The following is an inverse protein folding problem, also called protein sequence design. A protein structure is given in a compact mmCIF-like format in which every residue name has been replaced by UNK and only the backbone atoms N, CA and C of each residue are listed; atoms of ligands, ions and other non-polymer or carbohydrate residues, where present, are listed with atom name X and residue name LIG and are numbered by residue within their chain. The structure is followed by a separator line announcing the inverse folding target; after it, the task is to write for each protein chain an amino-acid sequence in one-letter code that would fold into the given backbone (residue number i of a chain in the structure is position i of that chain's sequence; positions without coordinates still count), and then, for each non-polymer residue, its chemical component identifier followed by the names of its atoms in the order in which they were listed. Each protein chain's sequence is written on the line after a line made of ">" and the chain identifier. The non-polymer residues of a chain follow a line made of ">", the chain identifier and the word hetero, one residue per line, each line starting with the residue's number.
data_IF_486166532430
#
_entry.id   IF_486166532430
#
_cell.length_a   1.000
_cell.length_b   1.000
_cell.length_c   1.000
_cell.angle_alpha   90.00
_cell.angle_beta   90.00
_cell.angle_gamma   90.00
#
_symmetry.space_group_name_H-M   'P 1'
#
loop_
_entity.id
_entity.type
_entity.pdbx_description
1 polymer ?
#
# COMPACT_ATOMS: atom_id res chain seq x y z
N UNK A 1 18.01 42.35 14.42
CA UNK A 1 17.12 41.70 13.36
C UNK A 1 16.53 42.59 11.84
N UNK A 2 15.84 43.79 12.24
CA UNK A 2 15.38 44.95 11.05
C UNK A 2 16.60 45.40 9.57
N UNK A 3 17.92 45.77 10.25
CA UNK A 3 19.04 46.20 9.81
C UNK A 3 19.23 44.97 8.89
N UNK A 4 19.46 43.80 9.26
CA UNK A 4 20.30 42.56 8.49
C UNK A 4 19.26 42.55 7.61
N UNK A 5 18.19 42.17 7.53
CA UNK A 5 17.22 41.81 6.83
C UNK A 5 17.15 43.05 5.04
N UNK A 6 17.03 44.60 6.03
CA UNK A 6 17.12 45.76 5.38
C UNK A 6 18.48 45.65 4.52
N UNK A 7 19.38 44.92 5.08
CA UNK A 7 20.94 45.37 4.77
C UNK A 7 21.02 44.37 3.40
N UNK A 8 20.28 42.59 3.76
CA UNK A 8 20.02 41.61 2.58
C UNK A 8 19.40 41.92 1.28
N UNK A 9 18.07 42.72 1.70
CA UNK A 9 17.49 43.39 0.69
C UNK A 9 18.02 44.39 -0.21
N UNK A 10 18.97 45.65 0.36
CA UNK A 10 19.52 46.37 -0.79
C UNK A 10 20.73 45.66 -0.99
N UNK A 11 21.77 44.79 -0.66
CA UNK A 11 22.66 43.96 -1.35
C UNK A 11 22.07 43.11 -2.38
N UNK A 12 21.00 42.46 -2.35
CA UNK A 12 20.12 41.44 -3.57
C UNK A 12 20.06 42.95 -4.58
N UNK A 13 19.71 44.07 -3.95
CA UNK A 13 19.52 44.78 -5.44
C UNK A 13 20.22 45.67 -6.34
N UNK A 14 21.19 45.58 -5.42
CA UNK A 14 22.74 46.18 -5.74
C UNK A 14 23.60 45.05 -7.24
N UNK A 15 22.96 44.00 -6.81
CA UNK A 15 23.52 42.73 -7.65
C UNK A 15 23.29 43.30 -9.29
N UNK A 16 22.41 44.03 -9.43
CA UNK A 16 21.66 43.97 -10.70
C UNK A 16 21.98 45.02 -11.80
N UNK A 17 23.19 46.12 -11.19
CA UNK A 17 23.98 47.17 -11.71
C UNK A 17 25.08 46.61 -12.95
N UNK A 18 25.15 46.88 -14.07
CA UNK A 18 25.94 47.18 -15.01
C UNK A 18 27.64 46.76 -14.52
N UNK A 19 28.16 45.99 -14.21
CA UNK A 19 29.55 45.69 -14.29
C UNK A 19 29.66 44.39 -14.83
N UNK A 20 30.34 43.93 -16.06
CA UNK A 20 30.95 42.69 -16.63
C UNK A 20 31.26 41.33 -14.88
N UNK A 21 31.68 41.86 -14.17
CA UNK A 21 32.15 41.01 -12.77
C UNK A 21 30.77 40.82 -12.26
N UNK A 22 29.96 41.42 -12.38
CA UNK A 22 28.58 41.02 -11.63
C UNK A 22 27.75 40.28 -12.04
N UNK A 23 28.02 39.88 -13.85
CA UNK A 23 27.76 39.05 -14.02
C UNK A 23 27.46 37.75 -13.93
N UNK A 24 28.33 37.44 -14.17
CA UNK A 24 29.04 35.87 -13.17
C UNK A 24 28.48 35.57 -12.05
N UNK A 25 28.47 36.59 -10.83
CA UNK A 25 27.77 36.55 -9.61
C UNK A 25 26.59 36.07 -9.35
N UNK A 26 25.86 37.31 -10.59
CA UNK A 26 24.14 36.68 -10.68
C UNK A 26 23.81 35.72 -11.82
N UNK A 27 25.10 34.93 -12.40
CA UNK A 27 24.57 33.95 -12.92
C UNK A 27 24.69 32.49 -11.95
N UNK A 28 25.59 32.86 -11.45
CA UNK A 28 25.58 31.60 -10.37
C UNK A 28 24.62 31.61 -9.18
N UNK A 29 24.31 32.74 -8.69
CA UNK A 29 22.66 32.78 -7.85
C UNK A 29 21.76 32.03 -8.46
N UNK A 30 21.49 32.31 -9.56
CA UNK A 30 20.63 32.24 -10.90
C UNK A 30 20.63 30.54 -10.67
N UNK A 31 21.62 29.88 -11.06
CA UNK A 31 22.16 28.25 -11.22
C UNK A 31 21.58 27.74 -10.47
N UNK A 32 22.08 28.27 -9.30
CA UNK A 32 22.01 27.94 -7.66
C UNK A 32 20.21 28.20 -7.48
N UNK A 33 19.29 29.07 -7.54
CA UNK A 33 17.94 28.53 -7.09
C UNK A 33 17.51 28.01 -8.09
N UNK A 34 17.92 27.61 -9.64
CA UNK A 34 17.76 26.90 -10.78
C UNK A 34 17.34 25.33 -10.43
N UNK A 35 19.05 25.09 -9.45
CA UNK A 35 19.52 24.03 -8.95
C UNK A 35 18.19 23.33 -7.44
N UNK A 36 18.25 24.49 -6.97
CA UNK A 36 17.16 23.97 -5.52
C UNK A 36 15.66 24.02 -6.28
N UNK A 37 15.23 24.98 -7.47
CA UNK A 37 14.16 24.29 -7.71
C UNK A 37 13.56 23.24 -9.04
N UNK A 38 14.63 23.01 -9.44
CA UNK A 38 14.64 21.20 -9.62
C UNK A 38 14.63 20.31 -8.98
N UNK A 39 15.55 20.47 -7.73
CA UNK A 39 15.67 19.42 -6.75
C UNK A 39 14.30 19.40 -6.20
N UNK A 40 13.44 20.51 -5.76
CA UNK A 40 12.03 20.03 -4.86
C UNK A 40 11.46 19.53 -6.05
N UNK A 41 10.71 20.04 -7.18
CA UNK A 41 10.36 19.28 -8.01
C UNK A 41 10.32 17.89 -8.18
N UNK A 42 11.57 17.66 -8.49
CA UNK A 42 11.86 15.91 -8.89
C UNK A 42 11.47 15.32 -7.25
N UNK A 43 11.62 15.58 -6.35
CA UNK A 43 11.56 15.36 -4.97
C UNK A 43 10.01 15.18 -4.35
N UNK A 44 9.24 16.22 -4.87
CA UNK A 44 7.82 16.25 -5.06
C UNK A 44 7.03 14.98 -6.12
N UNK A 45 7.69 15.22 -7.35
CA UNK A 45 7.44 14.44 -8.21
C UNK A 45 7.66 12.84 -7.72
N UNK A 46 8.82 12.80 -7.15
CA UNK A 46 9.03 11.17 -6.45
C UNK A 46 8.47 10.63 -5.13
N UNK A 47 7.83 11.74 -4.20
CA UNK A 47 7.20 11.32 -3.03
C UNK A 47 5.72 10.90 -3.66
N UNK A 48 5.34 12.01 -4.81
CA UNK A 48 4.11 11.79 -4.97
C UNK A 48 3.54 10.09 -5.99
N UNK A 49 4.79 9.89 -6.72
CA UNK A 49 4.78 8.40 -7.34
C UNK A 49 4.67 7.71 -6.30
N UNK A 50 5.41 7.36 -5.26
CA UNK A 50 5.22 6.48 -4.15
C UNK A 50 4.32 6.66 -3.49
N UNK A 51 3.68 7.58 -3.02
CA UNK A 51 2.23 7.94 -2.50
C UNK A 51 1.10 7.19 -3.16
N UNK A 52 1.06 7.27 -4.33
CA UNK A 52 0.27 7.08 -5.25
C UNK A 52 0.25 5.70 -5.30
N UNK A 53 0.86 5.37 -5.73
CA UNK A 53 1.41 3.96 -5.80
C UNK A 53 1.16 2.87 -4.47
N UNK A 54 1.38 3.60 -3.20
CA UNK A 54 1.17 3.02 -2.32
C UNK A 54 -0.47 2.71 -2.07
N UNK A 55 -1.18 3.85 -2.29
CA UNK A 55 -2.75 3.80 -2.35
C UNK A 55 -3.46 3.01 -3.02
N UNK A 56 -2.73 2.85 -4.65
CA UNK A 56 -3.35 2.23 -5.28
C UNK A 56 -3.17 0.61 -4.74
N UNK A 57 -1.64 0.09 -4.42
CA UNK A 57 -1.77 -1.16 -3.62
C UNK A 57 -2.36 -1.06 -2.59
N UNK A 58 -2.90 -0.52 -1.62
CA UNK A 58 -3.96 -0.68 -0.40
C UNK A 58 -5.61 -0.66 -0.96
N UNK A 59 -5.66 0.17 -2.00
CA UNK A 59 -6.77 0.37 -2.36
C UNK A 59 -7.59 -0.68 -3.62
N UNK A 60 -6.50 -1.29 -4.32
CA UNK A 60 -6.75 -2.13 -5.28
C UNK A 60 -6.46 -4.07 -4.59
N UNK A 61 -5.42 -3.93 -3.87
CA UNK A 61 -5.16 -5.27 -3.83
C UNK A 61 -5.13 -5.83 -2.05
N UNK A 62 -5.43 -5.39 -1.11
CA UNK A 62 -5.02 -4.89 0.36
C UNK A 62 -6.63 -4.83 0.66
N UNK A 63 -7.26 -4.49 -0.37
CA UNK A 63 -9.00 -4.59 0.13
C UNK A 63 -9.62 -5.75 -0.13
N UNK A 64 -9.28 -6.43 -1.08
CA UNK A 64 -9.51 -7.88 -1.42
C UNK A 64 -8.63 -9.00 -0.82
N UNK A 65 -7.57 -8.48 -0.64
CA UNK A 65 -6.51 -10.04 -0.60
C UNK A 65 -6.88 -9.80 1.90
N UNK A 66 -6.77 -11.22 2.31
CA UNK A 66 -7.15 -11.09 3.67
C UNK A 66 -6.19 -10.41 4.16
N UNK A 67 -6.60 -9.39 5.01
CA UNK A 67 -5.52 -8.44 5.85
C UNK A 67 -5.06 -9.60 7.02
N UNK A 68 -5.54 -10.34 7.42
CA UNK A 68 -5.45 -11.23 8.75
C UNK A 68 -6.55 -12.28 8.21
N UNK A 69 -5.77 -13.57 8.54
CA UNK A 69 -5.83 -14.70 8.36
C UNK A 69 -5.52 -15.35 10.02
N UNK A 70 -6.50 -16.05 10.76
CA UNK A 70 -6.62 -17.51 11.26
C UNK A 70 -7.41 -18.38 10.72
N UNK A 71 -6.00 -19.31 10.33
CA UNK A 71 -6.38 -21.24 10.04
C UNK A 71 -5.58 -21.79 10.79
N UNK A 72 -7.39 -22.93 11.31
CA UNK A 72 -6.54 -24.12 12.23
C UNK A 72 -6.35 -25.02 11.04
N UNK A 73 -4.86 -25.83 11.42
CA UNK A 73 -4.35 -26.78 10.22
C UNK A 73 -5.28 -28.29 10.32
N UNK A 74 -5.65 -28.57 11.68
CA UNK A 74 -6.15 -29.69 11.91
C UNK A 74 -7.47 -30.25 12.38
N UNK A 75 -7.97 -29.06 12.68
CA UNK A 75 -9.52 -29.48 13.34
C UNK A 75 -10.15 -27.61 12.57
N UNK A 76 -11.63 -28.14 12.23
CA UNK A 76 -12.62 -26.79 11.92
C UNK A 76 -12.23 -25.97 13.52
N UNK A 77 -12.37 -25.22 13.19
CA UNK A 77 -12.63 -23.60 14.09
C UNK A 77 -14.26 -24.00 14.59
N UNK A 78 -14.65 -24.49 16.03
CA UNK A 78 -15.93 -23.93 16.64
C UNK A 78 -16.60 -23.25 16.87
N UNK A 79 -18.11 -23.03 16.50
CA UNK A 79 -19.01 -21.54 17.16
C UNK A 79 -18.23 -20.40 16.88
N UNK A 80 -18.19 -20.41 15.18
CA UNK A 80 -17.24 -19.26 15.09
C UNK A 80 -18.31 -18.14 15.26
N UNK A 81 -19.14 -17.90 15.47
CA UNK A 81 -20.25 -16.74 15.61
C UNK A 81 -19.61 -16.21 16.36
N UNK A 82 -19.92 -16.77 17.68
CA UNK A 82 -19.10 -15.72 18.98
C UNK A 82 -17.66 -15.33 18.45
N UNK A 83 -16.73 -15.84 18.22
CA UNK A 83 -15.10 -15.65 17.97
C UNK A 83 -15.16 -14.64 17.15
N UNK A 84 -16.04 -14.62 15.74
CA UNK A 84 -16.47 -13.23 14.93
C UNK A 84 -16.53 -12.49 15.79
N UNK A 85 -17.28 -12.58 16.60
CA UNK A 85 -18.00 -11.25 17.56
C UNK A 85 -16.88 -10.82 18.44
N UNK A 86 -16.29 -11.55 19.14
CA UNK A 86 -15.15 -11.31 20.03
C UNK A 86 -13.97 -10.35 19.58
N UNK A 87 -14.07 -10.57 18.11
CA UNK A 87 -12.46 -10.91 17.31
C UNK A 87 -12.73 -8.71 16.94
N UNK A 88 -14.09 -8.78 16.20
CA UNK A 88 -14.44 -7.56 15.63
C UNK A 88 -14.64 -6.36 16.74
N UNK A 89 -15.01 -7.10 18.16
CA UNK A 89 -14.39 -5.50 19.43
C UNK A 89 -13.44 -5.57 19.78
N UNK A 90 -12.45 -6.07 19.10
CA UNK A 90 -10.70 -5.95 19.05
C UNK A 90 -10.46 -4.37 18.55
N UNK A 91 -9.49 -3.91 19.76
CA UNK A 91 -8.87 -2.83 19.31
C UNK A 91 -7.94 -2.76 17.74
N UNK A 92 -8.66 -1.97 16.95
CA UNK A 92 -7.58 -2.16 15.51
C UNK A 92 -8.47 -2.94 14.62
N UNK A 93 -9.32 -3.62 14.55
CA UNK A 93 -10.53 -4.19 14.17
C UNK A 93 -11.09 -3.97 13.62
N UNK A 94 -11.69 -3.82 12.04
CA UNK A 94 -12.91 -2.80 11.31
C UNK A 94 -13.66 -4.17 10.71
N UNK A 95 -13.65 -5.22 11.35
CA UNK A 95 -14.32 -6.13 10.03
C UNK A 95 -13.96 -7.91 10.90
N UNK A 96 -14.55 -8.57 11.19
CA UNK A 96 -14.34 -10.12 10.93
C UNK A 96 -15.34 -11.07 10.16
N UNK A 97 -15.01 -11.94 9.55
CA UNK A 97 -15.60 -12.84 8.94
C UNK A 97 -15.05 -14.19 9.21
N UNK A 98 -15.98 -15.40 9.11
CA UNK A 98 -15.33 -16.93 9.03
C UNK A 98 -15.36 -16.75 7.57
N UNK A 99 -14.39 -18.14 7.16
CA UNK A 99 -13.93 -18.89 6.01
C UNK A 99 -14.15 -20.19 5.95
N UNK A 100 -13.92 -20.96 4.75
CA UNK A 100 -13.72 -22.06 4.42
C UNK A 100 -12.87 -21.74 3.28
N UNK A 101 -11.60 -22.87 3.35
CA UNK A 101 -10.43 -22.42 2.15
C UNK A 101 -10.58 -23.85 1.35
N UNK A 102 -10.54 -24.53 0.64
CA UNK A 102 -10.13 -25.55 -0.10
C UNK A 102 -9.73 -25.49 -1.35
N UNK A 103 -8.96 -26.35 -1.52
CA UNK A 103 -8.36 -26.71 -2.79
C UNK A 103 -8.84 -27.60 -4.00
N UNK A 104 -9.31 -27.08 -5.01
CA UNK A 104 -10.21 -27.41 -6.03
C UNK A 104 -10.05 -27.56 -7.68
N UNK A 105 -10.87 -27.77 -8.27
CA UNK A 105 -10.81 -27.84 -9.41
C UNK A 105 -12.28 -27.51 -10.09
N UNK A 106 -11.99 -26.72 -11.10
CA UNK A 106 -13.61 -26.08 -11.78
C UNK A 106 -13.39 -26.94 -13.16
N UNK A 107 -14.45 -27.63 -13.67
CA UNK A 107 -14.91 -28.04 -14.54
C UNK A 107 -16.00 -27.52 -15.27
N UNK A 108 -15.93 -27.16 -16.90
CA UNK A 108 -17.17 -27.19 -17.10
C UNK A 108 -16.64 -27.51 -19.20
N UNK A 109 -17.63 -28.97 -19.47
CA UNK A 109 -17.33 -29.73 -20.29
C UNK A 109 -16.06 -30.18 -20.20
N UNK A 110 -15.26 -30.37 -21.15
CA UNK A 110 -13.91 -31.26 -21.09
C UNK A 110 -13.01 -30.32 -20.21
N UNK A 111 -12.64 -29.00 -20.36
CA UNK A 111 -11.72 -28.13 -19.56
C UNK A 111 -11.73 -28.36 -17.74
N UNK A 112 -10.46 -28.31 -17.44
CA UNK A 112 -10.57 -28.24 -15.98
C UNK A 112 -9.20 -26.95 -15.72
N UNK A 113 -10.20 -26.55 -14.26
CA UNK A 113 -8.94 -25.30 -13.95
C UNK A 113 -8.66 -25.59 -12.32
N UNK A 114 -7.41 -25.47 -12.17
CA UNK A 114 -7.20 -25.48 -10.46
C UNK A 114 -7.79 -24.39 -9.47
N UNK A 115 -8.59 -24.16 -8.75
CA UNK A 115 -9.30 -23.16 -7.72
C UNK A 115 -9.16 -23.17 -6.42
N UNK A 116 -9.10 -22.45 -5.91
CA UNK A 116 -8.52 -21.95 -4.06
C UNK A 116 -10.24 -21.88 -3.88
N UNK A 117 -11.09 -22.40 -3.88
CA UNK A 117 -12.40 -21.86 -3.27
C UNK A 117 -12.50 -21.76 -2.00
N UNK A 118 -13.47 -20.45 -1.76
CA UNK A 118 -13.25 -19.67 -0.88
C UNK A 118 -15.05 -19.60 -0.30
N UNK A 119 -15.49 -20.54 0.79
CA UNK A 119 -17.06 -20.35 1.37
C UNK A 119 -16.92 -19.54 2.22
N UNK A 120 -17.71 -18.53 1.79
CA UNK A 120 -18.11 -17.11 2.94
C UNK A 120 -19.32 -16.82 3.35
N UNK A 121 -19.28 -16.19 4.00
CA UNK A 121 -20.88 -15.73 4.54
C UNK A 121 -21.29 -14.36 4.25
N UNK A 122 -22.17 -14.34 3.04
CA UNK A 122 -22.71 -13.56 2.36
C UNK A 122 -22.55 -12.21 3.00
N UNK A 123 -23.67 -12.12 4.30
CA UNK A 123 -23.69 -10.93 4.85
C UNK A 123 -22.12 -10.14 6.00
N UNK A 124 -21.64 -10.98 6.29
CA UNK A 124 -20.44 -10.94 6.89
C UNK A 124 -19.21 -10.25 5.89
N UNK A 125 -18.96 -10.52 5.09
CA UNK A 125 -17.81 -10.71 3.25
C UNK A 125 -18.15 -9.42 3.16
N UNK A 126 -18.76 -8.23 2.99
CA UNK A 126 -18.63 -6.93 2.95
C UNK A 126 -18.32 -6.52 4.10
N UNK A 127 -17.35 -6.69 5.09
CA UNK A 127 -17.02 -6.50 6.34
C UNK A 127 -15.19 -6.19 6.19
N UNK A 128 -15.55 -7.22 5.53
CA UNK A 128 -13.46 -7.54 5.42
C UNK A 128 -12.94 -7.86 4.30
N UNK A 129 -13.83 -8.07 3.04
CA UNK A 129 -13.20 -7.33 1.96
C UNK A 129 -13.79 -6.27 0.98
N UNK A 130 -12.78 -5.85 0.05
CA UNK A 130 -13.94 -4.90 -0.91
C UNK A 130 -14.38 -5.92 -2.00
N UNK A 131 -14.22 -6.94 -2.26
CA UNK A 131 -14.22 -7.95 -3.36
C UNK A 131 -15.86 -7.95 -4.59
N UNK A 132 -17.06 -7.39 -3.92
CA UNK A 132 -18.27 -6.67 -4.14
C UNK A 132 -17.49 -5.28 -5.40
N UNK A 133 -17.09 -4.66 -5.17
CA UNK A 133 -16.55 -3.50 -5.94
C UNK A 133 -16.15 -4.31 -7.47
N UNK A 134 -15.30 -5.62 -7.25
CA UNK A 134 -14.62 -5.99 -8.68
C UNK A 134 -15.39 -6.65 -9.34
N UNK A 135 -16.58 -7.11 -8.84
CA UNK A 135 -17.69 -8.03 -9.05
C UNK A 135 -18.90 -7.87 -10.11
N UNK A 136 -18.53 -8.21 -11.02
CA UNK A 136 -19.68 -8.16 -12.70
C UNK A 136 -20.66 -9.20 -12.38
N UNK A 137 -21.81 -8.90 -12.47
CA UNK A 137 -22.91 -9.97 -12.10
C UNK A 137 -23.46 -10.01 -10.45
N UNK A 138 -24.01 -10.80 -9.90
CA UNK A 138 -24.01 -11.39 -9.03
C UNK A 138 -23.50 -10.94 -7.79
N UNK A 139 -23.29 -10.05 -6.82
CA UNK A 139 -22.05 -9.71 -5.61
C UNK A 139 -22.07 -10.81 -5.02
N UNK A 140 -20.88 -11.22 -4.46
CA UNK A 140 -20.42 -12.24 -3.59
C UNK A 140 -21.16 -12.12 -2.13
N UNK A 141 -21.72 -10.78 -1.84
CA UNK A 141 -22.56 -10.53 -0.73
C UNK A 141 -24.14 -10.92 -0.64
N UNK A 142 -24.47 -11.61 -2.30
CA UNK A 142 -25.81 -11.77 -2.34
C UNK A 142 -25.56 -13.32 -2.99
N UNK A 143 -24.92 -13.73 -2.82
CA UNK A 143 -24.20 -15.09 -3.36
C UNK A 143 -25.53 -16.45 -2.70
N UNK A 144 -26.39 -17.27 -3.47
CA UNK A 144 -26.98 -18.07 -3.02
C UNK A 144 -26.35 -19.58 -2.78
N UNK A 145 -26.75 -20.42 -2.25
CA UNK A 145 -26.35 -21.75 -2.00
C UNK A 145 -25.81 -22.61 -3.08
N UNK A 146 -26.78 -22.34 -4.23
CA UNK A 146 -26.63 -23.17 -5.29
C UNK A 146 -25.72 -22.35 -6.04
N UNK A 147 -24.96 -21.00 -6.10
CA UNK A 147 -23.94 -19.85 -6.84
C UNK A 147 -22.55 -20.51 -6.50
N UNK A 148 -21.70 -19.71 -7.54
CA UNK A 148 -20.42 -20.01 -7.66
C UNK A 148 -20.06 -18.35 -8.35
N UNK A 149 -19.30 -17.40 -7.75
CA UNK A 149 -18.63 -16.80 -8.37
C UNK A 149 -17.25 -17.11 -8.72
N UNK A 150 -16.42 -16.86 -9.79
CA UNK A 150 -15.38 -17.26 -10.51
C UNK A 150 -14.67 -15.92 -10.97
N UNK A 151 -13.44 -16.07 -10.82
CA UNK A 151 -12.06 -15.25 -11.26
C UNK A 151 -12.52 -15.03 -12.51
N UNK A 152 -11.71 -13.63 -13.47
CA UNK A 152 -12.27 -13.46 -15.17
C UNK A 152 -11.33 -14.28 -15.72
N UNK A 153 -10.41 -14.99 -15.21
CA UNK A 153 -9.15 -15.80 -15.81
C UNK A 153 -9.53 -16.64 -16.19
N UNK A 154 -10.47 -17.42 -14.95
CA UNK A 154 -10.78 -18.78 -14.98
C UNK A 154 -12.02 -19.15 -15.87
N UNK A 155 -12.86 -17.84 -15.89
CA UNK A 155 -13.77 -18.00 -16.77
C UNK A 155 -13.57 -17.82 -18.37
N UNK A 156 -12.73 -17.27 -18.86
CA UNK A 156 -12.08 -17.48 -20.00
C UNK A 156 -11.81 -18.60 -20.41
N UNK A 157 -10.91 -19.24 -19.62
CA UNK A 157 -10.34 -20.52 -19.67
C UNK A 157 -11.31 -21.28 -20.20
N UNK A 158 -11.93 -21.38 -19.00
CA UNK A 158 -12.69 -22.45 -19.08
C UNK A 158 -13.84 -22.44 -20.41
N UNK A 159 -14.20 -21.34 -20.90
CA UNK A 159 -15.08 -20.83 -21.95
C UNK A 159 -16.38 -20.85 -21.37
N UNK A 160 -16.81 -20.78 -20.11
CA UNK A 160 -18.12 -20.93 -19.64
C UNK A 160 -19.31 -19.24 -19.60
N UNK A 161 -19.98 -19.33 -19.40
CA UNK A 161 -20.57 -17.96 -19.69
C UNK A 161 -21.85 -18.10 -18.61
N UNK A 162 -21.82 -16.74 -17.78
CA UNK A 162 -22.60 -16.53 -16.41
C UNK A 162 -24.05 -17.12 -16.63
N UNK A 163 -24.66 -17.43 -15.83
CA UNK A 163 -25.53 -18.84 -16.06
C UNK A 163 -25.58 -20.13 -16.29
N UNK A 164 -24.43 -20.64 -16.41
CA UNK A 164 -24.11 -21.69 -17.31
C UNK A 164 -23.75 -22.64 -15.68
N UNK A 165 -23.96 -24.08 -15.84
CA UNK A 165 -23.46 -25.32 -15.03
C UNK A 165 -22.05 -25.15 -14.96
N UNK A 166 -21.25 -25.36 -13.53
CA UNK A 166 -20.06 -25.55 -13.38
C UNK A 166 -19.76 -26.79 -12.19
N UNK A 167 -18.75 -27.47 -13.02
CA UNK A 167 -18.44 -28.99 -11.74
C UNK A 167 -17.54 -28.54 -10.95
N UNK A 168 -17.92 -28.32 -9.61
CA UNK A 168 -16.38 -28.14 -8.80
C UNK A 168 -15.73 -29.89 -8.42
N UNK A 169 -14.46 -29.99 -8.25
CA UNK A 169 -14.31 -31.38 -7.93
C UNK A 169 -13.35 -30.80 -6.69
N UNK A 170 -13.61 -31.62 -5.63
CA UNK A 170 -13.11 -31.48 -4.43
C UNK A 170 -12.10 -32.27 -4.08
N UNK A 171 -11.12 -32.83 -3.84
CA UNK A 171 -10.44 -33.74 -2.92
C UNK A 171 -10.81 -34.25 -2.14
N UNK A 172 -10.93 -35.52 -1.46
CA UNK A 172 -10.93 -36.23 -0.32
C UNK A 172 -10.56 -36.82 -0.08
N UNK A 173 -9.50 -36.54 0.91
CA UNK A 173 -8.26 -37.50 1.98
C UNK A 173 -8.99 -38.62 2.81
N UNK A 174 -8.80 -39.11 3.10
CA UNK A 174 -9.08 -40.10 4.26
C UNK A 174 -7.90 -40.22 5.38
N UNK A 175 -8.27 -39.19 6.00
CA UNK A 175 -7.13 -38.97 7.43
C UNK A 175 -6.81 -40.25 7.95
N UNK A 176 -7.41 -41.46 7.90
CA UNK A 176 -7.12 -42.86 8.76
C UNK A 176 -6.59 -43.23 7.75
N UNK A 177 -6.46 -43.48 6.35
CA UNK A 177 -5.96 -44.66 5.51
C UNK A 177 -4.82 -43.83 4.45
N UNK A 178 -4.88 -42.33 4.33
CA UNK A 178 -3.99 -42.06 3.38
C UNK A 178 -4.05 -41.63 2.12
N UNK A 179 -5.60 -42.74 1.68
CA UNK A 179 -6.15 -43.19 0.44
C UNK A 179 -6.91 -41.99 -0.08
N UNK A 180 -6.72 -41.80 -1.09
CA UNK A 180 -6.93 -40.78 -2.75
C UNK A 180 -8.60 -41.46 -2.30
N UNK A 181 -9.60 -40.61 -2.12
CA UNK A 181 -11.24 -41.11 -2.40
C UNK A 181 -11.11 -39.96 -3.68
N UNK A 182 -12.46 -41.06 -4.31
CA UNK A 182 -13.15 -40.03 -5.55
C UNK A 182 -13.17 -38.93 -5.23
N UNK A 183 -12.90 -37.85 -5.93
CA UNK A 183 -12.94 -36.30 -5.35
C UNK A 183 -14.64 -36.27 -5.38
N UNK A 184 -15.17 -35.05 -4.34
CA UNK A 184 -16.73 -34.56 -4.16
C UNK A 184 -16.96 -33.77 -5.14
N UNK A 185 -17.91 -33.67 -5.99
CA UNK A 185 -18.58 -33.75 -7.12
C UNK A 185 -19.88 -32.25 -7.21
N UNK A 186 -19.93 -31.04 -6.75
CA UNK A 186 -20.99 -30.26 -6.69
C UNK A 186 -20.96 -29.16 -7.84
N UNK A 187 -22.31 -29.24 -8.12
CA UNK A 187 -22.70 -28.09 -9.45
C UNK A 187 -23.22 -27.46 -8.83
N UNK A 188 -22.77 -26.17 -9.48
CA UNK A 188 -23.50 -24.83 -9.37
C UNK A 188 -23.63 -23.82 -10.39
N UNK A 189 -24.03 -22.37 -10.51
CA UNK A 189 -24.38 -22.19 -11.14
C UNK A 189 -23.46 -20.58 -11.82
N UNK A 190 -22.61 -20.13 -12.22
CA UNK A 190 -22.05 -19.06 -12.20
C UNK A 190 -22.98 -17.88 -12.47
N UNK A 191 -22.90 -17.25 -11.34
CA UNK A 191 -23.90 -16.03 -10.75
C UNK A 191 -22.71 -14.99 -10.93
N UNK A 192 -21.43 -15.02 -11.13
CA UNK A 192 -20.89 -13.57 -11.07
C UNK A 192 -19.30 -13.37 -11.77
N UNK A 193 -18.77 -12.61 -11.96
CA UNK A 193 -17.25 -12.79 -12.36
C UNK A 193 -16.65 -11.52 -11.51
N UNK A 194 -15.66 -12.19 -11.22
CA UNK A 194 -14.78 -11.47 -10.15
C UNK A 194 -13.55 -10.93 -11.36
N UNK A 195 -13.31 -9.22 -11.51
CA UNK A 195 -12.29 -9.11 -12.49
C UNK A 195 -11.66 -7.73 -12.03
N UNK A 196 -10.91 -8.43 -11.17
CA UNK A 196 -9.68 -7.26 -10.05
C UNK A 196 -8.12 -6.83 -10.92
N UNK A 197 -7.89 -7.71 -11.53
CA UNK A 197 -6.51 -8.05 -12.50
C UNK A 197 -5.71 -8.72 -11.25
N UNK A 198 -4.60 -9.83 -11.34
CA UNK A 198 -3.38 -10.71 -10.89
C UNK A 198 -3.98 -12.01 -10.59
N UNK A 199 -3.58 -12.46 -9.13
CA UNK A 199 -3.62 -13.79 -9.14
C UNK A 199 -5.13 -14.07 -8.47
N UNK A 200 -5.69 -13.41 -8.29
CA UNK A 200 -6.91 -13.51 -7.90
C UNK A 200 -8.24 -14.12 -9.09
N UNK A 201 -8.23 -13.34 -9.84
CA UNK A 201 -8.65 -13.48 -11.22
C UNK A 201 -8.38 -15.18 -11.94
N UNK A 202 -7.05 -15.56 -11.29
CA UNK A 202 -6.71 -16.78 -11.79
C UNK A 202 -7.09 -17.89 -11.37
N UNK A 203 -7.46 -18.23 -9.83
CA UNK A 203 -7.29 -18.81 -8.48
C UNK A 203 -8.59 -18.81 -8.20
N UNK A 204 -9.51 -17.33 -8.13
CA UNK A 204 -10.57 -17.53 -6.90
C UNK A 204 -11.50 -17.79 -7.26
N UNK A 205 -12.43 -18.62 -6.79
CA UNK A 205 -13.84 -19.09 -6.59
C UNK A 205 -14.97 -19.23 -5.31
N UNK A 206 -15.61 -18.01 -5.20
CA UNK A 206 -16.41 -17.62 -4.50
C UNK A 206 -17.80 -18.74 -4.21
N UNK A 207 -18.00 -19.42 -3.16
CA UNK A 207 -19.34 -20.12 -3.00
C UNK A 207 -19.97 -19.44 -1.80
N UNK A 208 -21.35 -20.28 -1.17
CA UNK A 208 -21.87 -19.81 0.26
C UNK A 208 -20.95 -20.31 0.99
N UNK A 209 -20.80 -19.61 2.06
CA UNK A 209 -20.25 -20.73 3.46
C UNK A 209 -20.99 -21.84 3.88
N UNK A 210 -22.17 -21.74 4.27
CA UNK A 210 -23.07 -23.22 4.43
C UNK A 210 -22.83 -24.61 2.50
N UNK A 211 -22.78 -24.40 2.03
CA UNK A 211 -22.49 -25.06 0.67
C UNK A 211 -21.04 -25.62 0.95
N UNK A 212 -19.83 -25.03 1.34
CA UNK A 212 -18.73 -25.22 1.31
C UNK A 212 -18.75 -25.98 2.77
N UNK A 213 -19.36 -25.86 3.95
CA UNK A 213 -19.41 -26.55 4.99
C UNK A 213 -20.17 -28.40 4.89
N UNK A 214 -21.56 -28.11 4.15
CA UNK A 214 -21.56 -29.59 3.25
C UNK A 214 -20.72 -30.61 2.40
N UNK A 215 -20.12 -29.61 1.71
CA UNK A 215 -19.06 -30.30 1.10
C UNK A 215 -17.83 -30.57 1.81
N UNK A 216 -17.06 -29.95 2.63
CA UNK A 216 -16.22 -30.51 3.64
C UNK A 216 -17.05 -31.69 4.72
N UNK A 217 -17.93 -31.77 5.00
CA UNK A 217 -18.61 -32.40 6.27
C UNK A 217 -18.61 -31.88 6.94
N UNK A 218 -18.77 -30.39 7.16
CA UNK A 218 -18.79 -29.60 8.60
C UNK A 218 -20.04 -28.98 9.19
N UNK A 219 -19.93 -29.46 10.59
CA UNK A 219 -21.41 -28.49 11.29
C UNK A 219 -21.58 -27.23 10.97
N UNK A 220 -22.60 -26.99 11.05
CA UNK A 220 -23.07 -25.62 10.50
C UNK A 220 -22.22 -24.24 11.14
N UNK A 221 -21.33 -24.91 12.70
CA UNK A 221 -20.98 -24.02 13.34
C UNK A 221 -19.32 -23.93 12.91
N UNK A 222 -19.16 -24.73 12.44
CA UNK A 222 -17.69 -25.17 11.82
C UNK A 222 -17.25 -24.88 10.58
N UNK A 223 -15.90 -24.00 10.72
CA UNK A 223 -15.40 -23.17 9.76
C UNK A 223 -13.89 -23.86 9.60
N UNK A 224 -13.08 -23.71 8.43
CA UNK A 224 -11.45 -23.40 8.18
C UNK A 224 -10.63 -22.22 9.42
N UNK A 225 -11.55 -21.15 9.05
CA UNK A 225 -10.62 -20.07 9.70
C UNK A 225 -11.51 -18.95 9.88
N UNK A 226 -11.07 -18.05 10.35
CA UNK A 226 -11.14 -16.39 11.04
C UNK A 226 -10.53 -15.54 10.11
N UNK A 227 -10.99 -14.62 9.11
CA UNK A 227 -10.23 -13.82 8.76
C UNK A 227 -10.90 -12.11 9.18
N UNK A 228 -9.54 -11.29 9.25
CA UNK A 228 -10.25 -10.01 9.68
C UNK A 228 -9.83 -8.64 8.60
N UNK A 229 -10.42 -7.80 8.96
CA UNK A 229 -10.09 -6.59 7.97
C UNK A 229 -9.54 -5.36 9.51
N UNK A 230 -8.51 -4.54 8.86
CA UNK A 230 -7.63 -3.76 10.39
C UNK A 230 -7.39 -2.58 9.80
N UNK A 231 -7.81 -1.53 10.66
CA UNK A 231 -8.06 -0.21 10.51
C UNK A 231 -6.57 0.26 9.91
N UNK A 232 -5.12 -0.09 10.10
CA UNK A 232 -4.23 -0.46 9.44
C UNK A 232 -3.09 -1.53 9.00
N UNK A 233 -3.63 -1.37 7.72
CA UNK A 233 -3.19 -2.40 6.65
C UNK A 233 -1.59 -2.89 7.27
N UNK A 234 -0.59 -1.86 7.23
CA UNK A 234 0.63 -1.98 7.41
C UNK A 234 0.91 -2.45 8.94
N UNK A 235 -0.16 -2.33 9.92
CA UNK A 235 0.09 -2.94 11.56
C UNK A 235 -0.98 -4.45 11.62
N UNK A 236 -0.94 -5.06 10.31
CA UNK A 236 -1.63 -5.85 10.44
C UNK A 236 -1.44 -7.18 10.67
N UNK A 237 0.05 -7.71 10.81
CA UNK A 237 1.09 -8.66 11.40
C UNK A 237 0.97 -8.07 12.86
N UNK A 238 1.28 -7.01 13.53
CA UNK A 238 1.14 -6.76 15.36
C UNK A 238 -0.34 -7.13 15.83
N UNK A 239 -1.24 -6.75 15.29
CA UNK A 239 -2.50 -6.20 15.40
C UNK A 239 -2.83 -7.86 15.46
N UNK A 240 -2.78 -9.27 14.21
CA UNK A 240 -2.64 -9.90 14.12
C UNK A 240 -2.19 -10.99 15.30
N UNK A 241 -1.13 -10.66 16.28
CA UNK A 241 -0.38 -11.42 17.20
C UNK A 241 -1.07 -11.11 18.09
N UNK A 242 -1.63 -9.71 18.34
CA UNK A 242 -2.12 -9.31 19.64
C UNK A 242 -4.03 -9.98 19.68
N UNK A 243 -4.45 -9.77 18.70
CA UNK A 243 -5.96 -10.57 18.71
C UNK A 243 -5.76 -11.91 18.83
N UNK A 244 -4.45 -12.55 18.08
CA UNK A 244 -4.83 -13.64 18.10
C UNK A 244 -4.40 -14.56 19.72
N UNK A 245 -4.40 -13.99 20.44
CA UNK A 245 -4.21 -14.28 22.28
C UNK A 245 -5.39 -14.55 22.58
N UNK A 246 -6.10 -13.76 21.93
CA UNK A 246 -8.11 -13.93 22.18
C UNK A 246 -8.69 -15.41 22.01
N UNK A 247 -7.68 -15.81 21.07
CA UNK A 247 -8.21 -17.06 20.01
C UNK A 247 -7.88 -18.12 21.09
N UNK A 248 -8.66 -18.92 21.48
CA UNK A 248 -8.88 -20.08 22.33
C UNK A 248 -8.08 -21.55 21.49
N UNK A 249 -8.52 -21.84 20.24
CA UNK A 249 -7.99 -22.65 19.34
C UNK A 249 -6.66 -22.48 18.46
N UNK A 250 -5.94 -23.39 18.57
CA UNK A 250 -4.77 -23.75 17.65
C UNK A 250 -4.70 -23.56 15.81
N UNK A 251 -4.34 -22.12 16.46
CA UNK A 251 -4.31 -20.96 14.73
C UNK A 251 -2.92 -20.98 14.32
N UNK A 252 -2.95 -21.42 13.12
CA UNK A 252 -1.93 -20.08 12.12
C UNK A 252 -2.02 -18.94 11.97
N UNK A 253 -1.56 -18.22 12.27
CA UNK A 253 -1.55 -16.93 12.06
C UNK A 253 -1.20 -16.29 10.79
N UNK A 254 -1.95 -16.05 9.59
CA UNK A 254 -1.31 -15.65 8.26
C UNK A 254 -1.70 -14.21 7.94
N UNK A 255 -0.88 -13.31 7.90
CA UNK A 255 -1.12 -11.87 7.36
C UNK A 255 -0.77 -11.37 5.77
N UNK A 256 -1.17 -10.81 5.10
CA UNK A 256 -1.13 -10.14 3.50
C UNK A 256 0.82 -10.28 3.39
N UNK A 257 1.30 -9.94 4.59
CA UNK A 257 2.66 -9.63 4.88
C UNK A 257 3.55 -10.72 4.32
N UNK A 258 2.45 -12.20 4.52
CA UNK A 258 3.24 -13.61 4.58
C UNK A 258 2.67 -13.87 3.12
N UNK A 259 1.99 -13.69 2.11
CA UNK A 259 0.97 -13.80 0.96
C UNK A 259 1.91 -13.23 0.13
N UNK A 260 2.38 -11.51 0.17
CA UNK A 260 2.55 -10.52 -0.66
C UNK A 260 3.69 -10.44 -0.39
N UNK A 261 4.64 -11.16 0.67
CA UNK A 261 5.83 -9.90 1.62
C UNK A 261 7.00 -9.62 0.67
N UNK A 262 7.18 -10.39 -0.47
CA UNK A 262 7.87 -9.56 -1.59
C UNK A 262 7.84 -8.16 -2.25
N UNK A 263 6.12 -7.82 -2.87
CA UNK A 263 5.34 -7.17 -2.76
C UNK A 263 5.75 -5.68 -1.87
N UNK A 264 5.69 -5.79 -0.68
CA UNK A 264 6.12 -5.29 0.46
C UNK A 264 7.77 -4.52 0.66
N UNK A 265 8.33 -5.95 0.65
CA UNK A 265 9.95 -5.28 0.48
C UNK A 265 10.45 -4.68 -0.94
N UNK A 266 9.61 -5.07 -1.88
CA UNK A 266 9.92 -4.19 -3.07
C UNK A 266 9.70 -2.64 -3.26
N UNK A 267 8.87 -2.29 -2.39
CA UNK A 267 8.60 -0.93 -2.01
C UNK A 267 9.26 -0.28 -1.09
N UNK A 268 9.74 -1.06 0.47
CA UNK A 268 10.16 -0.90 1.01
C UNK A 268 12.06 -0.26 0.54
N UNK A 269 11.97 -1.06 -0.09
CA UNK A 269 13.63 -0.75 -1.22
C UNK A 269 13.02 0.05 -1.57
N UNK A 270 12.24 0.40 -3.00
CA UNK A 270 12.19 1.73 -3.54
C UNK A 270 11.81 2.71 -2.62
N UNK A 271 11.29 3.18 -1.91
CA UNK A 271 11.20 4.35 -0.57
C UNK A 271 12.70 4.08 -0.02
N UNK A 272 13.75 3.08 0.11
CA UNK A 272 14.93 3.75 0.93
C UNK A 272 15.82 4.05 -0.31
N UNK A 273 15.69 3.61 -1.73
CA UNK A 273 16.36 3.93 -2.83
C UNK A 273 15.73 6.08 -2.89
N UNK A 274 15.17 6.02 -2.87
CA UNK A 274 13.98 7.32 -2.98
C UNK A 274 15.05 8.39 -1.85
N UNK A 275 14.74 8.01 -0.68
CA UNK A 275 15.54 8.75 0.74
C UNK A 275 16.79 8.60 0.51
N UNK A 276 17.70 8.15 -0.26
CA UNK A 276 19.14 8.58 -0.45
C UNK A 276 18.77 9.20 -1.66
N UNK A 277 18.17 8.90 -2.95
CA UNK A 277 18.27 10.06 -3.45
C UNK A 277 17.83 11.83 -2.64
N UNK A 278 17.14 11.66 -2.58
CA UNK A 278 16.31 12.95 -1.86
C UNK A 278 18.12 13.37 -1.22
N UNK A 279 18.03 12.93 -0.41
CA UNK A 279 19.58 13.47 0.56
C UNK A 279 20.51 13.86 -0.21
N UNK A 280 20.63 12.69 -1.50
CA UNK A 280 21.94 13.47 -2.44
C UNK A 280 21.50 14.36 -3.23
N UNK A 281 20.27 14.87 -3.15
CA UNK A 281 19.60 16.18 -3.79
C UNK A 281 19.96 17.62 -3.09
N UNK A 282 19.51 17.14 -2.14
CA UNK A 282 19.79 18.22 -0.60
C UNK A 282 21.25 18.24 -0.48
N UNK A 283 22.02 17.10 -0.17
CA UNK A 283 23.56 17.72 -0.24
C UNK A 283 24.15 18.54 -1.55
N UNK A 284 23.70 18.44 -2.61
CA UNK A 284 24.07 19.30 -3.56
C UNK A 284 23.85 20.62 -3.65
N UNK A 285 22.31 20.69 -3.45
CA UNK A 285 21.52 21.97 -3.20
C UNK A 285 22.38 22.80 -1.98
N UNK A 286 22.53 22.04 -0.96
CA UNK A 286 23.32 22.54 0.10
C UNK A 286 25.01 23.21 -0.10
N UNK A 287 25.74 22.35 -0.65
CA UNK A 287 26.63 22.77 -1.57
C UNK A 287 27.13 24.12 -2.56
N UNK A 288 25.75 24.22 -3.26
CA UNK A 288 25.39 25.08 -3.99
C UNK A 288 25.43 26.65 -3.47
N UNK A 289 24.93 26.55 -2.54
CA UNK A 289 24.14 27.60 -1.74
C UNK A 289 25.12 27.93 -0.85
N UNK A 290 26.48 26.90 -0.13
CA UNK A 290 27.46 27.42 0.61
C UNK A 290 27.99 28.42 -0.21
N UNK A 291 28.85 27.36 -1.53
CA UNK A 291 29.25 28.08 -2.55
C UNK A 291 28.94 29.16 -3.18
N UNK A 292 27.71 29.57 -3.35
CA UNK A 292 27.29 31.31 -4.24
C UNK A 292 27.48 32.31 -2.93
N UNK A 293 27.17 31.84 -1.48
CA UNK A 293 27.23 32.54 -0.16
C UNK A 293 29.00 32.95 0.17
N UNK A 294 29.77 31.91 -0.15
CA UNK A 294 30.83 32.28 0.22
C UNK A 294 31.93 33.23 -1.13
N UNK A 295 31.14 33.16 -2.26
CA UNK A 295 31.55 33.51 -3.58
C UNK A 295 31.10 35.25 -3.02
N UNK A 296 29.52 35.53 -2.58
CA UNK A 296 28.93 36.56 -3.02
C UNK A 296 30.03 37.42 -1.48
N UNK A 297 30.24 36.53 -0.33
CA UNK A 297 31.00 37.19 0.52
C UNK A 297 32.11 37.80 0.29
N UNK A 298 32.87 37.33 -0.90
CA UNK A 298 34.43 37.82 -1.17
C UNK A 298 34.06 38.82 -2.11
N UNK A 299 33.38 38.90 -3.14
CA UNK A 299 33.07 40.33 -3.32
C UNK A 299 32.52 41.33 -3.07
N UNK A 300 31.72 40.87 -1.87
CA UNK A 300 31.50 42.31 -0.79
C UNK A 300 32.22 42.92 0.31
N UNK A 301 33.24 42.16 -0.10
CA UNK A 301 34.48 42.41 1.11
C UNK A 301 34.81 43.63 1.62
N UNK A 302 35.00 44.54 0.50
CA UNK A 302 35.04 46.13 0.53
C UNK A 302 33.52 46.67 1.43
N UNK A 303 32.66 46.17 0.90
CA UNK A 303 31.84 46.98 1.68
C UNK A 303 31.39 46.31 3.04
N UNK A 304 32.05 44.88 3.44
CA UNK A 304 31.99 44.76 4.72
C UNK A 304 32.55 45.48 5.78
N UNK A 305 34.02 45.80 5.07
CA UNK A 305 35.16 46.71 6.07
C UNK A 305 34.59 47.70 6.38
N UNK A 306 34.01 48.49 5.39
CA UNK A 306 33.41 49.91 5.21
C UNK A 306 31.80 49.79 6.55
N UNK A 307 31.34 48.46 6.27
CA UNK A 307 30.19 48.27 7.79
C UNK A 307 31.02 48.35 8.88
N UNK A 308 31.99 47.63 8.95
CA UNK A 308 32.63 47.20 10.47
C UNK A 308 33.45 48.44 10.85
N UNK A 309 34.19 49.34 10.21
CA UNK A 309 34.71 50.53 10.17
C UNK A 309 33.39 51.71 11.11
N UNK A 310 32.61 51.53 10.23
CA UNK A 310 31.11 52.33 10.66
C UNK A 310 30.48 51.72 12.31
N UNK A 311 31.00 50.21 12.70
CA UNK A 311 31.02 49.96 13.91
C UNK A 311 29.46 48.61 13.56
N UNK A 312 29.50 48.09 12.89
CA UNK A 312 28.32 46.97 12.42
C UNK A 312 29.08 45.65 13.48
N UNK A 313 28.42 45.28 14.20
CA UNK A 313 28.92 44.18 14.55
C UNK A 313 29.35 42.36 14.04
N UNK A 314 29.89 41.77 13.73
CA UNK A 314 29.94 40.51 12.76
C UNK A 314 28.64 39.84 13.10
N UNK A 315 27.86 39.98 14.19
CA UNK A 315 26.54 38.86 14.09
C UNK A 315 25.79 39.57 13.09
N UNK A 316 25.59 40.75 13.15
CA UNK A 316 24.74 41.54 12.16
C UNK A 316 24.46 41.08 10.57
N UNK A 317 26.43 40.91 10.03
CA UNK A 317 26.79 40.77 8.88
C UNK A 317 26.50 39.48 9.02
N UNK A 318 27.16 38.55 9.65
CA UNK A 318 26.78 36.86 9.28
C UNK A 318 25.07 37.20 9.44
N UNK A 319 24.35 37.25 9.90
CA UNK A 319 22.73 37.62 9.93
C UNK A 319 22.34 37.97 8.62
N UNK A 320 22.71 38.66 7.85
CA UNK A 320 23.02 39.47 6.68
C UNK A 320 22.89 38.51 5.51
N UNK A 321 23.90 37.78 5.55
CA UNK A 321 24.08 36.45 4.93
C UNK A 321 23.44 35.60 4.58
N UNK A 322 23.34 34.90 5.98
CA UNK A 322 22.23 33.73 6.30
C UNK A 322 20.90 33.98 5.60
N UNK A 323 19.97 35.61 5.93
CA UNK A 323 18.97 35.65 5.33
C UNK A 323 19.07 35.63 4.26
N UNK A 324 20.02 35.86 3.64
CA UNK A 324 20.01 35.97 2.28
C UNK A 324 20.29 34.84 1.50
N UNK A 325 21.00 34.13 2.17
CA UNK A 325 20.83 32.02 1.46
C UNK A 325 19.41 32.08 1.84
N UNK A 326 18.92 31.85 3.15
CA UNK A 326 16.96 31.64 3.03
C UNK A 326 16.10 32.05 2.24
N UNK A 327 16.44 33.76 2.11
CA UNK A 327 15.51 34.42 0.93
C UNK A 327 15.62 33.22 -0.50
N UNK A 328 17.14 33.59 -1.11
CA UNK A 328 17.52 31.94 -2.43
C UNK A 328 16.45 30.68 -2.33
N UNK A 329 16.33 30.13 -1.01
CA UNK A 329 16.28 28.65 -0.97
C UNK A 329 14.73 28.91 -0.68
N UNK A 330 14.37 29.76 -0.07
CA UNK A 330 12.87 30.23 -0.21
C UNK A 330 12.10 29.89 -1.55
N UNK A 331 12.37 30.89 -2.51
CA UNK A 331 12.15 31.17 -3.88
C UNK A 331 12.39 29.99 -3.97
N UNK A 332 13.46 28.84 -4.56
CA UNK A 332 13.89 28.07 -5.36
C UNK A 332 12.56 26.84 -4.69
N UNK A 333 12.14 26.80 -3.31
CA UNK A 333 10.90 26.33 -2.87
C UNK A 333 9.56 25.78 -3.16
N UNK A 334 9.59 27.54 -3.24
CA UNK A 334 8.01 28.22 -3.83
C UNK A 334 7.87 28.15 -5.30
N UNK A 335 8.65 28.06 -5.90
CA UNK A 335 9.04 27.46 -7.95
C UNK A 335 9.01 26.29 -7.87
N UNK A 336 9.07 26.00 -7.00
CA UNK A 336 9.50 24.04 -7.51
C UNK A 336 8.34 23.48 -7.03
#
# INVERSE_FOLDING_TARGET
>A
MLLSAYLSKRFRASSGSSDEKNGFVSFIAKASTIGILLGVAVLIVALSVINGFEQQLVHRLLSVVPQVEYVAPNRPIDNWPDKVQKLSEQRGVTGAAPFISVNGMAQYKSELKAVEVRGVDPALESDVSAVNQFTHGKLVSQISEDEIILGQQIVKQLGVKQGELITLLIPQVNEISTEILAPKRVTLTLAGIIEMGGPIDSSAAFIHLSKAQSVLGYEPLQVTGLRLAVTDVFQAHQIALRVGQTIDDYVYISSWFRTQGSLYQDIQMVRTIVYIVVFLIIAVASFNIVSSLVMEVREKQANIAILKTMGAKDSTILATFILQGLSQAFIGVVLG
#
